data_IF_567641770158
#
_entry.id   IF_567641770158
#
_cell.length_a   1.000
_cell.length_b   1.000
_cell.length_c   1.000
_cell.angle_alpha   90.00
_cell.angle_beta   90.00
_cell.angle_gamma   90.00
#
_symmetry.space_group_name_H-M   'P 1'
#
loop_
_entity.id
_entity.type
_entity.pdbx_description
1 polymer ?
#
# COMPACT_ATOMS: atom_id res chain seq x y z
N UNK A 1 -11.94 -17.37 -4.65
CA UNK A 1 -11.96 -16.13 -4.52
C UNK A 1 -12.80 -15.16 -5.23
N UNK A 2 -13.82 -14.71 -4.12
CA UNK A 2 -14.65 -13.37 -4.75
C UNK A 2 -14.07 -12.50 -5.82
N UNK A 3 -14.65 -11.39 -6.57
CA UNK A 3 -14.34 -10.41 -7.73
C UNK A 3 -14.12 -9.38 -6.12
N UNK A 4 -13.72 -8.29 -6.37
CA UNK A 4 -13.50 -7.11 -5.42
C UNK A 4 -14.35 -6.23 -5.78
N UNK A 5 -14.68 -6.34 -7.25
CA UNK A 5 -15.27 -5.23 -8.06
C UNK A 5 -17.16 -5.71 -8.15
N UNK A 6 -17.44 -6.97 -7.69
CA UNK A 6 -18.36 -7.60 -7.69
C UNK A 6 -19.09 -7.06 -5.54
N UNK A 7 -18.10 -7.93 -4.84
CA UNK A 7 -18.11 -7.12 -3.66
C UNK A 7 -18.40 -5.79 -3.31
N UNK A 8 -17.95 -4.53 -3.92
CA UNK A 8 -17.57 -3.48 -4.26
C UNK A 8 -19.07 -2.62 -4.39
N UNK A 9 -19.57 -3.39 -5.96
CA UNK A 9 -20.81 -3.51 -6.16
C UNK A 9 -22.27 -3.59 -5.40
N UNK A 10 -22.13 -4.82 -4.81
CA UNK A 10 -22.93 -5.05 -3.25
C UNK A 10 -22.79 -3.67 -2.38
N UNK A 11 -21.32 -3.45 -2.14
CA UNK A 11 -21.63 -2.76 -1.02
C UNK A 11 -22.27 -1.23 -1.32
N UNK A 12 -22.03 -0.82 -2.55
CA UNK A 12 -22.37 0.33 -3.08
C UNK A 12 -24.38 0.27 -3.31
N UNK A 13 -24.95 -0.81 -3.76
CA UNK A 13 -25.89 -1.46 -3.45
C UNK A 13 -26.57 -1.18 -1.91
N UNK A 14 -26.12 -0.88 -1.06
CA UNK A 14 -26.41 -0.78 0.05
C UNK A 14 -25.83 -2.04 1.19
N UNK A 15 -25.70 -3.51 0.27
CA UNK A 15 -25.27 -4.29 1.39
C UNK A 15 -23.32 -3.84 2.02
N UNK A 16 -23.36 -3.50 3.32
CA UNK A 16 -22.63 -3.07 4.15
C UNK A 16 -21.72 -4.31 4.66
N UNK A 17 -22.71 -5.42 4.89
CA UNK A 17 -21.85 -6.42 5.29
C UNK A 17 -20.82 -6.82 4.55
N UNK A 18 -21.02 -6.80 3.13
CA UNK A 18 -20.31 -7.31 2.25
C UNK A 18 -18.72 -6.63 2.18
N UNK A 19 -18.92 -5.27 2.78
CA UNK A 19 -17.38 -4.97 3.40
C UNK A 19 -15.72 -5.39 3.85
N UNK A 20 -16.83 -6.46 4.75
CA UNK A 20 -15.97 -7.18 5.84
C UNK A 20 -15.17 -8.44 4.80
N UNK A 21 -15.93 -8.90 3.82
CA UNK A 21 -14.73 -9.59 2.40
C UNK A 21 -13.68 -8.71 2.21
N UNK A 22 -13.65 -7.13 2.09
CA UNK A 22 -12.73 -6.50 1.61
C UNK A 22 -11.92 -6.08 3.04
N UNK A 23 -11.98 -5.81 3.92
CA UNK A 23 -11.61 -6.05 5.08
C UNK A 23 -10.73 -7.36 5.54
N UNK A 24 -11.27 -8.24 5.40
CA UNK A 24 -10.86 -9.91 5.73
C UNK A 24 -9.13 -10.05 4.31
N UNK A 25 -9.77 -10.11 2.97
CA UNK A 25 -8.49 -9.85 1.78
C UNK A 25 -7.84 -8.81 1.93
N UNK A 26 -8.20 -7.87 2.19
CA UNK A 26 -7.09 -6.50 2.40
C UNK A 26 -6.00 -6.35 4.29
N UNK A 27 -6.61 -6.98 5.47
CA UNK A 27 -5.86 -6.37 6.39
C UNK A 27 -4.43 -6.59 6.50
N UNK A 28 -4.49 -7.57 6.10
CA UNK A 28 -2.65 -8.20 6.88
C UNK A 28 -1.78 -7.18 5.36
N UNK A 29 -2.25 -7.26 4.65
CA UNK A 29 -1.68 -5.88 3.31
C UNK A 29 -1.28 -4.58 4.12
N UNK A 30 -2.35 -4.18 4.41
CA UNK A 30 -2.42 -2.74 4.72
C UNK A 30 -1.67 -2.48 6.14
N UNK A 31 -1.61 -3.91 7.30
CA UNK A 31 -0.90 -3.77 8.51
C UNK A 31 0.55 -4.04 8.06
N UNK A 32 0.82 -4.92 6.89
CA UNK A 32 2.11 -4.79 6.32
C UNK A 32 2.61 -3.25 5.73
N UNK A 33 1.63 -2.99 5.16
CA UNK A 33 2.15 -1.03 4.62
C UNK A 33 2.31 -0.31 5.46
N UNK A 34 1.79 -0.58 6.90
CA UNK A 34 1.55 0.46 7.49
C UNK A 34 3.16 0.29 8.63
N UNK A 35 2.78 -1.14 9.25
CA UNK A 35 4.26 -1.21 9.79
C UNK A 35 5.85 -0.70 8.79
N UNK A 36 5.70 -0.77 7.50
CA UNK A 36 6.55 -0.81 6.98
C UNK A 36 7.03 0.85 6.57
N UNK A 37 6.55 1.65 6.95
CA UNK A 37 5.98 3.43 6.34
C UNK A 37 5.87 3.88 8.00
N UNK A 38 5.71 3.13 9.55
CA UNK A 38 5.89 3.89 10.32
C UNK A 38 6.56 3.36 11.12
N UNK A 39 7.01 2.09 10.84
CA UNK A 39 7.85 1.06 11.92
C UNK A 39 7.43 0.49 13.08
N UNK A 40 6.64 0.08 12.73
CA UNK A 40 5.55 -0.97 13.70
C UNK A 40 5.14 -0.55 15.05
N UNK A 41 4.35 0.69 14.58
CA UNK A 41 3.50 0.99 15.83
C UNK A 41 2.56 0.39 16.98
N UNK A 42 2.54 0.68 17.90
CA UNK A 42 1.52 0.32 18.72
C UNK A 42 0.07 0.06 18.58
N UNK A 43 -0.34 1.41 17.77
CA UNK A 43 -1.85 1.80 16.94
C UNK A 43 -1.81 1.16 15.96
N UNK A 44 -1.11 0.72 15.32
CA UNK A 44 -1.07 -0.37 13.79
C UNK A 44 -2.43 -0.83 13.41
N UNK A 45 -3.39 -1.36 14.21
CA UNK A 45 -4.79 -1.93 14.53
C UNK A 45 -5.94 -0.51 14.15
N UNK A 46 -5.18 0.44 15.01
CA UNK A 46 -6.38 1.92 15.19
C UNK A 46 -6.10 2.32 13.73
N UNK A 47 -4.86 2.60 13.29
CA UNK A 47 -4.53 2.98 11.97
C UNK A 47 -5.07 2.21 10.66
N UNK A 48 -5.01 1.07 10.70
CA UNK A 48 -5.47 0.00 9.56
C UNK A 48 -7.15 0.31 9.74
N UNK A 49 -8.09 0.48 10.47
CA UNK A 49 -9.14 0.95 10.78
C UNK A 49 -9.97 2.16 10.05
N UNK A 50 -8.46 3.17 10.94
CA UNK A 50 -8.92 4.36 9.98
C UNK A 50 -8.70 4.58 8.45
N UNK A 51 -8.19 3.41 7.89
CA UNK A 51 -7.85 3.48 6.69
C UNK A 51 -9.00 2.60 6.03
N UNK A 52 -9.61 1.67 6.71
CA UNK A 52 -10.49 1.44 6.01
C UNK A 52 -11.88 1.84 6.24
N UNK A 53 -12.05 2.90 7.37
CA UNK A 53 -13.30 3.88 7.72
C UNK A 53 -12.74 4.64 6.03
N UNK A 54 -11.82 5.44 6.30
CA UNK A 54 -11.56 6.08 4.80
C UNK A 54 -11.82 5.55 3.58
N UNK A 55 -11.43 4.19 3.16
CA UNK A 55 -11.82 3.44 1.88
C UNK A 55 -13.23 3.58 1.82
N UNK A 56 -13.89 3.46 3.09
CA UNK A 56 -15.32 3.35 3.09
C UNK A 56 -15.99 4.21 2.59
N UNK A 57 -15.76 5.36 3.11
CA UNK A 57 -16.72 6.76 2.66
C UNK A 57 -16.32 7.12 1.46
N UNK A 58 -14.80 6.85 0.79
CA UNK A 58 -14.28 7.12 -0.25
C UNK A 58 -14.84 6.24 -1.90
N UNK A 59 -15.55 5.00 -1.61
CA UNK A 59 -16.01 3.90 -2.13
C UNK A 59 -16.71 4.47 -3.18
N UNK A 60 -17.76 5.15 -3.11
CA UNK A 60 -18.48 5.49 -4.17
C UNK A 60 -17.47 6.60 -5.30
N UNK A 61 -16.72 7.28 -5.33
CA UNK A 61 -15.42 7.66 -6.00
C UNK A 61 -14.78 6.78 -6.52
N UNK A 62 -14.55 5.13 -5.93
CA UNK A 62 -13.52 4.56 -6.63
C UNK A 62 -14.32 4.51 -7.92
N UNK A 63 -13.14 4.05 -9.36
CA UNK A 63 -13.82 3.75 -10.99
C UNK A 63 -13.21 2.07 -10.78
N UNK A 64 -13.76 1.92 -11.15
CA UNK A 64 -13.26 0.31 -11.78
C UNK A 64 -12.54 0.50 -12.90
N UNK A 65 -11.81 0.93 -13.12
CA UNK A 65 -10.93 0.80 -14.30
C UNK A 65 -9.46 0.87 -13.65
N UNK A 66 -9.80 1.09 -12.21
CA UNK A 66 -8.56 0.72 -11.48
C UNK A 66 -8.98 -0.39 -10.82
N UNK A 67 -7.49 -1.33 -10.68
CA UNK A 67 -7.54 -1.98 -9.19
C UNK A 67 -7.92 -1.71 -8.15
N UNK A 68 -8.94 -2.53 -7.40
CA UNK A 68 -9.17 -1.78 -5.88
C UNK A 68 -8.25 -1.78 -4.50
N UNK A 69 -7.47 -3.00 -4.72
CA UNK A 69 -6.32 -2.93 -4.04
C UNK A 69 -4.95 -2.11 -4.50
N UNK A 70 -4.84 -1.35 -5.71
CA UNK A 70 -4.22 -0.42 -5.61
C UNK A 70 -4.35 1.03 -5.44
N UNK A 71 -5.88 1.41 -5.74
CA UNK A 71 -6.50 2.44 -4.81
C UNK A 71 -6.50 2.37 -3.31
N UNK A 72 -7.19 1.24 -2.58
CA UNK A 72 -6.82 0.95 -0.90
C UNK A 72 -5.28 1.26 -1.12
N UNK A 73 -4.45 0.91 -1.26
CA UNK A 73 -2.97 1.04 -0.73
C UNK A 73 -2.44 2.69 -0.99
N UNK A 74 -3.26 3.53 -1.94
CA UNK A 74 -3.01 4.87 -1.80
C UNK A 74 -3.77 5.72 -0.68
N UNK A 75 -4.76 4.92 -0.32
CA UNK A 75 -5.31 5.90 0.94
C UNK A 75 -4.50 5.48 2.10
N UNK A 76 -3.71 4.33 2.12
CA UNK A 76 -3.57 3.56 3.26
C UNK A 76 -1.99 4.22 3.12
N UNK A 77 -1.16 4.68 2.23
CA UNK A 77 0.02 5.61 1.78
C UNK A 77 0.08 6.69 2.67
N UNK A 78 -0.59 7.42 1.73
CA UNK A 78 -1.49 8.39 2.21
C UNK A 78 -1.61 8.93 3.29
N UNK A 79 -2.58 7.93 4.15
CA UNK A 79 -3.00 7.99 5.41
C UNK A 79 -1.72 7.88 6.35
N UNK A 80 -0.88 6.80 6.30
CA UNK A 80 0.61 6.64 6.82
C UNK A 80 1.61 7.95 6.82
N UNK A 81 1.63 8.91 5.76
CA UNK A 81 2.00 10.02 5.84
C UNK A 81 1.92 10.86 6.54
N UNK A 82 0.24 11.39 6.58
CA UNK A 82 -0.85 11.83 7.41
C UNK A 82 0.01 12.07 9.24
N UNK A 83 0.26 10.97 9.48
CA UNK A 83 0.42 9.98 10.71
C UNK A 83 2.13 10.04 10.81
N UNK A 84 2.83 10.00 9.98
CA UNK A 84 4.58 10.96 10.62
C UNK A 84 4.18 12.42 10.87
N UNK A 85 3.45 12.99 10.07
CA UNK A 85 3.15 14.70 9.77
C UNK A 85 3.07 15.55 11.23
N UNK A 86 2.12 13.99 11.50
CA UNK A 86 1.16 14.29 13.14
C UNK A 86 2.02 14.21 13.96
N UNK A 87 3.29 13.36 14.05
CA UNK A 87 4.35 12.89 14.57
C UNK A 87 5.52 13.38 14.95
N UNK A 88 5.83 14.39 13.52
CA UNK A 88 6.78 15.38 13.15
C UNK A 88 6.37 16.57 14.34
N UNK A 89 5.35 17.01 14.59
CA UNK A 89 4.70 18.31 15.11
C UNK A 89 4.63 18.29 16.23
N UNK A 90 4.19 17.37 16.78
CA UNK A 90 4.22 16.74 18.56
C UNK A 90 5.91 16.70 18.74
N UNK A 91 6.21 17.16 19.52
CA UNK A 91 7.73 17.14 20.37
C UNK A 91 7.54 15.64 21.93
N UNK A 92 7.59 14.56 21.01
CA UNK A 92 7.50 13.53 21.44
C UNK A 92 8.27 13.05 22.95
N UNK A 93 8.20 14.08 24.54
CA UNK A 93 8.52 13.04 25.05
C UNK A 93 8.58 11.43 25.20
N UNK A 94 8.76 10.42 24.64
CA UNK A 94 8.83 9.22 24.93
C UNK A 94 10.04 8.70 24.34
N UNK A 95 11.37 8.30 25.15
CA UNK A 95 12.36 7.74 25.19
C UNK A 95 11.71 5.92 24.45
N UNK A 96 11.03 5.76 23.82
CA UNK A 96 11.36 3.97 23.23
C UNK A 96 11.54 4.45 21.96
N UNK A 97 12.45 3.86 21.73
CA UNK A 97 13.51 3.20 20.48
C UNK A 97 12.58 1.91 20.44
N UNK A 98 11.96 2.28 19.30
CA UNK A 98 11.06 0.94 18.54
C UNK A 98 11.98 0.28 18.27
N UNK A 99 12.16 -0.95 18.65
CA UNK A 99 13.23 -1.85 18.95
C UNK A 99 12.55 -3.19 17.61
N UNK A 100 12.61 -3.42 15.84
CA UNK A 100 12.19 -4.06 15.61
C UNK A 100 12.02 -5.79 16.25
N UNK A 101 11.22 -6.26 17.07
CA UNK A 101 11.63 -7.99 17.03
C UNK A 101 11.12 -8.49 15.67
N UNK A 102 12.37 -9.33 15.53
CA UNK A 102 12.29 -10.00 14.32
C UNK A 102 11.47 -11.88 14.67
N UNK A 103 10.44 -11.55 14.24
CA UNK A 103 9.52 -13.01 14.61
C UNK A 103 9.95 -14.05 13.78
N UNK A 104 10.18 -13.72 12.93
CA UNK A 104 10.60 -14.83 11.46
C UNK A 104 11.46 -15.95 12.34
N UNK A 105 11.38 -17.28 11.79
CA UNK A 105 11.95 -18.59 12.25
C UNK A 105 13.74 -18.25 11.48
N UNK A 106 14.40 -19.20 11.74
CA UNK A 106 15.73 -19.16 10.70
C UNK A 106 15.29 -19.47 9.61
N UNK A 107 14.60 -20.37 9.33
CA UNK A 107 14.00 -21.20 8.08
C UNK A 107 13.37 -20.35 7.38
N UNK A 108 12.15 -19.59 7.86
CA UNK A 108 11.05 -18.30 7.23
C UNK A 108 12.09 -17.64 6.80
N UNK A 109 12.82 -17.07 7.37
CA UNK A 109 13.69 -15.61 7.04
C UNK A 109 14.59 -15.97 5.91
N UNK A 110 15.33 -17.32 6.04
CA UNK A 110 16.26 -17.86 4.84
C UNK A 110 15.30 -17.64 3.34
N UNK A 111 14.07 -18.63 3.59
CA UNK A 111 13.00 -18.31 1.99
C UNK A 111 12.91 -17.00 1.75
N UNK A 112 12.26 -16.14 2.65
CA UNK A 112 11.92 -14.83 2.36
C UNK A 112 12.95 -13.79 1.82
N UNK A 113 14.66 -14.48 2.34
CA UNK A 113 15.81 -13.80 1.86
C UNK A 113 15.89 -14.13 -0.18
N UNK A 114 15.81 -15.68 0.02
CA UNK A 114 15.65 -16.34 -1.13
C UNK A 114 14.79 -15.60 -1.95
N UNK A 115 13.65 -15.70 -1.68
CA UNK A 115 12.35 -15.11 -2.69
C UNK A 115 12.80 -13.77 -3.51
N UNK A 116 13.10 -12.75 -2.05
CA UNK A 116 13.84 -11.57 -2.02
C UNK A 116 14.69 -11.57 -3.08
N UNK A 117 16.10 -11.95 -2.98
CA UNK A 117 16.74 -11.83 -3.32
C UNK A 117 16.75 -11.87 -5.17
N UNK A 118 15.99 -13.29 -5.34
CA UNK A 118 15.12 -13.87 -6.89
C UNK A 118 14.60 -12.68 -7.52
N UNK A 119 13.36 -11.80 -6.67
CA UNK A 119 13.17 -10.73 -6.89
C UNK A 119 13.70 -9.53 -7.55
N UNK A 120 14.46 -9.00 -6.48
CA UNK A 120 15.76 -8.14 -6.80
C UNK A 120 16.84 -8.21 -8.15
N UNK A 121 17.01 -9.42 -8.25
CA UNK A 121 17.96 -9.85 -9.51
C UNK A 121 16.92 -10.15 -10.45
N UNK A 122 15.80 -10.21 -10.55
CA UNK A 122 14.72 -9.72 -12.26
C UNK A 122 14.76 -8.60 -11.87
N UNK A 123 14.64 -7.80 -11.10
CA UNK A 123 14.30 -6.02 -11.10
C UNK A 123 15.70 -5.49 -11.74
N UNK A 124 16.73 -6.24 -11.65
CA UNK A 124 18.08 -5.39 -12.38
C UNK A 124 18.17 -5.74 -13.42
N UNK A 125 17.35 -7.02 -14.07
CA UNK A 125 17.41 -7.17 -15.59
C UNK A 125 16.24 -5.84 -16.47
N UNK A 126 15.54 -5.84 -15.31
CA UNK A 126 14.44 -4.54 -15.95
C UNK A 126 15.56 -3.68 -16.41
N UNK A 127 14.94 -2.70 -17.65
CA UNK A 127 15.64 -1.48 -17.57
C UNK A 127 15.05 -0.37 -16.91
N UNK A 128 16.41 0.37 -16.43
CA UNK A 128 15.75 1.39 -15.15
C UNK A 128 15.17 2.01 -15.04
N UNK A 129 14.72 2.75 -16.72
CA UNK A 129 13.30 3.46 -16.81
C UNK A 129 12.03 3.07 -16.63
N UNK A 130 12.07 2.11 -16.63
CA UNK A 130 10.50 1.22 -15.96
C UNK A 130 10.85 0.42 -14.72
N UNK A 131 11.88 -0.24 -13.83
CA UNK A 131 11.90 -0.33 -12.74
C UNK A 131 11.74 1.24 -12.09
N UNK A 132 11.93 2.07 -12.35
CA UNK A 132 11.69 3.89 -11.47
C UNK A 132 10.19 3.81 -11.64
N UNK A 133 9.10 3.25 -12.51
CA UNK A 133 8.49 3.65 -12.47
C UNK A 133 8.15 2.92 -11.45
N UNK A 134 7.80 1.14 -11.63
CA UNK A 134 7.38 0.30 -10.95
C UNK A 134 7.53 0.33 -9.38
N UNK A 135 8.87 1.02 -9.16
CA UNK A 135 9.09 1.10 -7.62
C UNK A 135 8.13 2.96 -7.15
N UNK A 136 8.05 3.60 -8.50
CA UNK A 136 7.42 4.79 -7.63
C UNK A 136 6.09 4.34 -7.64
N UNK A 137 5.23 3.21 -8.33
CA UNK A 137 4.29 2.54 -8.42
C UNK A 137 3.34 1.85 -7.40
N UNK A 138 4.95 0.76 -7.30
CA UNK A 138 4.16 -0.20 -6.29
C UNK A 138 5.21 0.00 -4.55
N UNK A 139 5.82 0.64 -4.72
CA UNK A 139 6.62 1.00 -3.49
C UNK A 139 6.38 1.74 -2.97
N UNK A 140 6.40 3.11 -3.68
CA UNK A 140 6.10 4.35 -3.31
C UNK A 140 4.44 5.20 -2.98
N UNK A 141 3.71 4.21 -4.19
CA UNK A 141 2.15 4.40 -3.87
C UNK A 141 1.85 5.83 -4.91
N UNK A 142 3.02 6.40 -5.59
CA UNK A 142 2.27 7.18 -6.34
C UNK A 142 1.27 6.86 -7.88
N UNK A 143 0.47 7.88 -7.85
CA UNK A 143 -0.38 7.97 -8.96
C UNK A 143 0.16 7.81 -10.61
N UNK A 144 -0.10 8.02 -11.15
CA UNK A 144 0.31 7.91 -12.85
C UNK A 144 0.40 9.72 -13.15
N UNK A 145 -0.11 10.70 -12.41
CA UNK A 145 -0.39 12.11 -12.39
C UNK A 145 1.21 12.35 -11.68
N UNK A 146 1.46 11.99 -10.55
CA UNK A 146 2.33 12.24 -9.34
C UNK A 146 3.36 11.62 -9.97
N UNK A 147 3.57 10.47 -10.28
CA UNK A 147 4.89 9.91 -11.35
C UNK A 147 5.37 10.73 -12.45
N UNK A 148 4.17 11.13 -13.07
CA UNK A 148 4.43 11.79 -14.27
C UNK A 148 5.23 13.21 -14.25
N UNK A 149 4.79 14.18 -12.93
CA UNK A 149 5.07 14.97 -12.37
C UNK A 149 6.45 14.78 -11.94
N UNK A 150 6.65 13.81 -11.00
CA UNK A 150 7.94 13.76 -10.49
C UNK A 150 9.45 13.40 -11.41
N UNK A 151 8.94 12.52 -12.53
CA UNK A 151 9.90 11.85 -13.34
C UNK A 151 9.84 13.27 -14.88
N UNK A 152 9.33 14.09 -14.36
CA UNK A 152 9.08 14.94 -15.70
C UNK A 152 8.28 14.99 -17.30
N UNK A 153 7.61 13.66 -16.83
CA UNK A 153 7.35 12.60 -18.07
C UNK A 153 5.95 12.77 -18.37
N UNK A 154 5.62 12.37 -19.67
CA UNK A 154 4.20 12.24 -20.09
C UNK A 154 3.42 11.38 -19.55
N UNK A 155 1.97 11.29 -18.72
CA UNK A 155 1.48 10.46 -18.06
C UNK A 155 0.86 9.05 -18.82
N UNK A 156 1.33 9.15 -20.09
CA UNK A 156 0.82 8.32 -21.54
C UNK A 156 2.22 7.24 -21.28
N UNK A 157 3.32 8.27 -21.03
CA UNK A 157 4.65 7.13 -21.15
C UNK A 157 4.61 6.77 -19.51
N UNK A 158 4.17 7.42 -18.73
CA UNK A 158 3.83 6.42 -17.46
C UNK A 158 3.13 4.89 -17.37
N UNK A 159 2.04 5.14 -18.40
CA UNK A 159 0.99 3.85 -18.69
C UNK A 159 1.85 2.65 -19.31
N UNK A 160 2.59 3.20 -20.29
CA UNK A 160 3.30 2.58 -21.50
C UNK A 160 4.21 1.87 -20.83
N UNK A 161 4.70 2.37 -19.52
CA UNK A 161 6.51 1.87 -18.77
C UNK A 161 5.72 0.89 -17.81
N UNK A 162 4.61 1.21 -17.67
CA UNK A 162 4.04 -0.08 -16.66
C UNK A 162 3.60 -1.66 -17.41
N UNK A 163 2.86 -1.23 -18.68
CA UNK A 163 2.76 -2.73 -19.34
C UNK A 163 3.59 -2.87 -19.95
N UNK A 164 4.72 -2.97 -19.75
CA UNK A 164 5.80 -3.37 -20.60
C UNK A 164 6.28 -4.61 -19.30
#
# INVERSE_FOLDING_TARGET
>A
MQDDKAIIEEVLQGNKEAYAHIIDKYHEKIVFIIRKKLGNPQNVQDIAQEIFIKAYYHLPEYKASFEFGGWLYRIAANHCLDVLRKWKRTPTITGEDYVLVDTRTPETAYLEKEQQSFIRHQLMTIEEKYRIVLELRYLRFLSYEEISQRLSIPVTTVRARLSR
#
